data_IF_216907274561
#
_entry.id   IF_216907274561
#
_cell.length_a   1.000
_cell.length_b   1.000
_cell.length_c   1.000
_cell.angle_alpha   90.00
_cell.angle_beta   90.00
_cell.angle_gamma   90.00
#
_symmetry.space_group_name_H-M   'P 1'
#
loop_
_entity.id
_entity.type
_entity.pdbx_description
1 polymer ?
#
# COMPACT_ATOMS: atom_id res chain seq x y z
N UNK A 1 8.48 10.10 17.44
CA UNK A 1 7.29 9.11 16.52
C UNK A 1 8.31 8.84 15.36
N UNK A 2 9.23 8.97 14.74
CA UNK A 2 9.93 8.27 13.77
C UNK A 2 10.37 7.02 13.71
N UNK A 3 11.30 6.79 14.86
CA UNK A 3 11.78 5.38 15.16
C UNK A 3 10.51 4.36 15.81
N UNK A 4 9.16 4.80 15.91
CA UNK A 4 8.34 3.91 15.94
C UNK A 4 7.94 3.48 14.72
N UNK A 5 7.47 4.23 13.77
CA UNK A 5 7.17 4.46 12.63
C UNK A 5 8.33 3.41 11.46
N UNK A 6 9.51 3.33 11.94
CA UNK A 6 10.39 2.43 10.90
C UNK A 6 11.42 1.81 10.89
N UNK A 7 11.67 1.87 13.10
CA UNK A 7 12.26 0.42 13.32
C UNK A 7 11.19 -0.31 13.89
N UNK A 8 10.89 0.30 15.17
CA UNK A 8 9.65 -0.54 15.65
C UNK A 8 8.55 -1.29 15.08
N UNK A 9 7.99 -0.71 14.26
CA UNK A 9 6.84 -0.85 12.98
C UNK A 9 5.43 -0.56 13.98
N UNK A 10 5.37 -0.06 14.83
CA UNK A 10 4.45 0.05 16.12
C UNK A 10 3.17 1.41 15.92
N UNK A 11 4.12 2.47 14.87
CA UNK A 11 2.98 3.22 14.17
C UNK A 11 2.67 2.60 13.18
N UNK A 12 0.87 2.68 12.31
CA UNK A 12 0.83 2.39 11.18
C UNK A 12 0.60 3.89 10.18
N UNK A 13 0.53 4.84 10.77
CA UNK A 13 0.68 5.92 10.07
C UNK A 13 1.35 7.06 11.02
N UNK A 14 2.28 7.58 10.06
CA UNK A 14 2.89 9.50 10.82
C UNK A 14 2.73 10.05 9.80
N UNK A 15 1.91 11.33 10.25
CA UNK A 15 1.65 12.52 9.92
C UNK A 15 2.62 14.04 10.38
N UNK A 16 2.46 14.56 9.36
CA UNK A 16 3.21 16.01 9.53
C UNK A 16 2.95 16.83 10.48
N UNK A 17 1.37 16.46 10.97
CA UNK A 17 0.56 17.63 12.14
C UNK A 17 -0.88 17.07 12.20
N UNK A 18 -1.03 17.73 13.57
CA UNK A 18 -2.50 17.50 13.90
C UNK A 18 -3.55 17.33 12.80
N UNK A 19 -3.87 18.02 11.52
CA UNK A 19 -4.69 18.82 10.62
C UNK A 19 -4.68 17.14 9.68
N UNK A 20 -3.73 16.79 9.48
CA UNK A 20 -2.85 16.04 8.57
C UNK A 20 -3.70 14.11 9.84
N UNK A 21 -3.18 14.29 10.76
CA UNK A 21 -3.83 13.67 11.28
C UNK A 21 -5.00 13.15 11.53
N UNK A 22 -5.98 14.45 11.91
CA UNK A 22 -7.45 13.95 11.71
C UNK A 22 -7.80 13.97 10.25
N UNK A 23 -7.32 13.99 9.59
CA UNK A 23 -7.68 13.88 7.83
C UNK A 23 -7.44 12.35 8.12
N UNK A 24 -6.15 11.92 8.29
CA UNK A 24 -5.98 10.42 8.52
C UNK A 24 -7.47 9.38 9.56
N UNK A 25 -7.58 10.16 10.20
CA UNK A 25 -8.27 9.17 11.96
C UNK A 25 -9.70 9.10 10.37
N UNK A 26 -9.97 10.07 9.59
CA UNK A 26 -11.39 10.35 9.20
C UNK A 26 -11.65 9.05 8.00
N UNK A 27 -10.25 9.21 7.35
CA UNK A 27 -9.98 8.41 6.55
C UNK A 27 -10.13 7.13 6.63
N UNK A 28 -9.14 6.46 7.65
CA UNK A 28 -9.01 5.14 8.52
C UNK A 28 -10.79 4.97 8.50
N UNK A 29 -11.25 5.81 9.27
CA UNK A 29 -12.62 5.48 9.62
C UNK A 29 -13.82 4.79 8.46
N UNK A 30 -13.60 5.99 7.15
CA UNK A 30 -14.32 5.71 6.58
C UNK A 30 -14.00 3.93 5.75
N UNK A 31 -12.74 3.40 5.70
CA UNK A 31 -12.54 2.24 5.16
C UNK A 31 -13.29 0.80 5.92
N UNK A 32 -13.25 1.36 7.41
CA UNK A 32 -13.70 0.53 8.22
C UNK A 32 -14.84 0.44 8.91
N UNK A 33 -15.46 1.95 8.66
CA UNK A 33 -16.95 1.78 8.49
C UNK A 33 -18.03 0.77 8.21
N UNK A 34 -18.30 -0.21 9.56
CA UNK A 34 -19.26 -1.02 9.10
C UNK A 34 -20.51 -0.95 7.86
N UNK A 35 -20.38 -1.84 7.14
CA UNK A 35 -21.51 -1.94 5.94
C UNK A 35 -22.29 -3.06 6.27
N UNK A 36 -23.40 -3.08 6.04
CA UNK A 36 -24.25 -4.74 6.57
C UNK A 36 -23.60 -5.37 5.51
N UNK A 37 -23.42 -6.35 6.08
CA UNK A 37 -23.19 -7.88 5.70
C UNK A 37 -23.92 -8.26 4.16
N UNK A 38 -24.70 -7.33 3.12
CA UNK A 38 -25.02 -7.97 2.36
C UNK A 38 -24.16 -6.81 0.67
N UNK A 39 -23.13 -6.44 1.35
CA UNK A 39 -22.70 -4.89 0.74
C UNK A 39 -21.71 -4.74 0.14
N UNK A 40 -20.68 -5.72 -0.17
CA UNK A 40 -19.64 -5.69 -0.92
C UNK A 40 -19.82 -5.33 -2.32
N UNK A 41 -20.86 -5.95 -2.99
CA UNK A 41 -21.94 -5.32 -3.66
C UNK A 41 -22.44 -3.72 -3.67
N UNK A 42 -22.96 -2.98 -3.01
CA UNK A 42 -23.35 -2.13 -2.45
C UNK A 42 -22.17 -0.68 -1.78
N UNK A 43 -20.77 -1.63 -1.87
CA UNK A 43 -19.60 -0.84 -1.80
C UNK A 43 -19.21 0.23 -3.03
N UNK A 44 -19.87 -0.35 -4.05
CA UNK A 44 -19.37 -0.13 -4.94
C UNK A 44 -19.14 1.48 -5.32
N UNK A 45 -18.16 2.01 -5.45
CA UNK A 45 -18.40 3.43 -5.70
C UNK A 45 -18.16 3.72 -7.71
N UNK A 46 -18.38 4.82 -8.20
CA UNK A 46 -18.34 5.17 -9.44
C UNK A 46 -16.97 4.70 -9.50
N UNK A 47 -16.82 4.10 -10.40
CA UNK A 47 -15.28 3.30 -11.36
C UNK A 47 -14.55 4.82 -11.90
N UNK A 48 -13.36 4.58 -11.76
CA UNK A 48 -12.68 6.17 -11.86
C UNK A 48 -11.61 5.11 -12.59
N UNK A 49 -10.76 5.54 -13.96
CA UNK A 49 -10.04 5.33 -14.40
C UNK A 49 -8.90 5.38 -13.63
N UNK A 50 -7.78 4.99 -14.13
CA UNK A 50 -6.56 5.57 -13.37
C UNK A 50 -5.86 6.60 -14.11
N UNK A 51 -4.91 7.32 -13.82
CA UNK A 51 -4.38 8.66 -13.86
C UNK A 51 -3.06 8.59 -15.37
N UNK A 52 -2.70 6.99 -15.10
CA UNK A 52 -1.96 6.69 -15.65
C UNK A 52 -2.22 5.45 -16.97
N UNK A 53 -1.76 5.59 -18.30
CA UNK A 53 -1.74 4.65 -19.26
C UNK A 53 -1.58 3.18 -18.63
N UNK A 54 -2.41 2.56 -19.31
CA UNK A 54 -2.15 0.67 -18.64
C UNK A 54 -0.98 0.48 -19.29
N UNK A 55 -0.92 0.73 -20.42
CA UNK A 55 0.46 0.30 -21.62
C UNK A 55 1.47 0.48 -21.12
N UNK A 56 1.74 1.59 -20.11
CA UNK A 56 3.20 2.07 -19.62
C UNK A 56 3.66 0.79 -19.22
N UNK A 57 3.06 -0.29 -18.52
CA UNK A 57 2.90 -1.64 -17.66
C UNK A 57 3.78 -2.20 -18.59
N UNK A 58 4.28 -2.14 -19.40
CA UNK A 58 4.97 -3.09 -20.69
C UNK A 58 6.17 -2.75 -20.77
N UNK A 59 6.25 -1.24 -20.04
CA UNK A 59 8.16 -0.36 -20.13
C UNK A 59 8.49 -0.22 -18.92
N UNK A 60 7.24 -0.60 -18.17
CA UNK A 60 7.67 -0.48 -16.57
C UNK A 60 7.96 -1.90 -15.83
N UNK A 61 7.64 -2.76 -16.54
CA UNK A 61 7.73 -4.01 -16.24
C UNK A 61 8.51 -5.36 -17.84
N UNK A 62 9.88 -4.93 -16.80
CA UNK A 62 10.80 -5.39 -17.90
C UNK A 62 10.50 -6.80 -17.52
N UNK A 63 10.91 -7.68 -19.23
CA UNK A 63 10.94 -9.10 -19.29
C UNK A 63 12.18 -9.70 -18.47
N UNK A 64 13.31 -8.53 -18.46
CA UNK A 64 14.63 -8.83 -17.63
C UNK A 64 14.01 -8.31 -15.92
N UNK A 65 14.19 -9.89 -15.48
CA UNK A 65 13.88 -9.59 -13.94
C UNK A 65 15.06 -9.23 -13.17
N UNK A 66 16.31 -8.58 -13.83
CA UNK A 66 16.97 -8.23 -13.26
C UNK A 66 16.66 -6.85 -12.76
N UNK A 67 16.15 -6.21 -13.70
CA UNK A 67 15.65 -4.70 -13.69
C UNK A 67 14.87 -4.07 -12.83
N UNK A 68 15.18 -3.65 -11.54
CA UNK A 68 14.23 -3.03 -10.61
C UNK A 68 13.45 -1.92 -10.69
N UNK A 69 12.24 -2.31 -10.76
CA UNK A 69 11.34 -1.31 -10.41
C UNK A 69 10.16 -1.00 -8.78
N UNK A 70 10.02 0.41 -9.27
CA UNK A 70 9.04 0.49 -8.11
C UNK A 70 7.24 -0.08 -8.52
N UNK A 71 6.82 -1.11 -6.96
CA UNK A 71 5.52 -1.79 -7.37
C UNK A 71 4.76 -1.19 -7.01
N UNK A 72 4.55 0.35 -6.64
CA UNK A 72 3.68 1.35 -6.49
C UNK A 72 3.32 2.56 -7.41
N UNK A 73 4.38 2.40 -9.05
CA UNK A 73 4.03 2.30 -10.02
C UNK A 73 3.12 1.51 -10.91
N UNK A 74 3.32 0.22 -10.74
CA UNK A 74 2.78 -0.66 -11.13
C UNK A 74 0.93 -0.49 -10.80
N UNK A 75 0.79 -0.57 -9.59
CA UNK A 75 0.01 -0.28 -8.38
C UNK A 75 -1.00 1.07 -9.48
N UNK A 76 -0.51 2.44 -9.09
CA UNK A 76 -0.93 3.40 -9.93
C UNK A 76 -1.57 3.14 -10.96
N UNK A 77 -0.88 2.19 -11.75
CA UNK A 77 -1.83 1.97 -13.29
C UNK A 77 -3.33 1.29 -13.30
N UNK A 78 -2.94 0.20 -11.86
CA UNK A 78 -4.10 -0.35 -12.32
C UNK A 78 -5.25 -0.07 -11.13
N UNK A 79 -5.29 0.52 -9.95
CA UNK A 79 -6.29 1.18 -8.97
C UNK A 79 -6.82 1.86 -9.52
N UNK A 80 -7.97 2.74 -9.11
CA UNK A 80 -8.92 3.92 -9.66
C UNK A 80 -8.47 5.05 -9.07
N UNK A 81 -8.20 5.76 -10.17
CA UNK A 81 -7.75 7.22 -9.99
C UNK A 81 -6.98 7.08 -9.51
N UNK A 82 -5.64 6.49 -9.49
CA UNK A 82 -4.41 6.18 -9.43
C UNK A 82 -4.40 6.32 -7.75
N UNK A 83 -5.56 6.19 -6.91
CA UNK A 83 -5.03 6.50 -5.36
C UNK A 83 -4.83 5.24 -4.49
N UNK A 84 -3.89 5.26 -3.63
CA UNK A 84 -3.55 3.82 -3.24
C UNK A 84 -3.12 5.03 -1.96
N UNK A 85 -3.46 3.68 -0.99
CA UNK A 85 -3.33 4.84 0.60
C UNK A 85 -2.15 3.52 1.26
N UNK A 86 -0.89 4.26 1.14
CA UNK A 86 -0.26 2.94 1.53
C UNK A 86 0.20 2.66 3.26
N UNK A 87 -0.22 1.51 3.81
CA UNK A 87 0.16 1.31 5.51
C UNK A 87 1.54 1.22 5.88
N UNK A 88 2.08 1.24 6.95
CA UNK A 88 3.52 1.62 7.48
C UNK A 88 4.31 1.95 6.13
N UNK A 89 4.49 2.64 5.66
CA UNK A 89 5.30 3.45 4.34
C UNK A 89 7.12 3.13 4.98
N UNK A 90 7.27 3.07 6.26
CA UNK A 90 8.55 3.16 6.60
C UNK A 90 9.46 2.21 7.02
N UNK A 91 8.38 0.71 7.22
CA UNK A 91 8.65 -0.29 7.88
C UNK A 91 8.65 -1.09 7.39
N UNK A 92 8.96 -2.31 7.02
CA UNK A 92 9.15 -3.67 6.05
C UNK A 92 9.19 -3.39 4.17
N UNK A 93 9.86 -2.29 4.04
CA UNK A 93 9.57 -1.70 2.71
C UNK A 93 9.90 -2.44 1.81
N UNK A 94 10.60 -4.01 1.77
CA UNK A 94 10.48 -4.75 0.89
C UNK A 94 8.82 -5.37 0.59
N UNK A 95 7.97 -4.81 1.51
CA UNK A 95 6.42 -5.29 0.97
C UNK A 95 5.99 -3.73 0.58
N UNK A 96 5.24 -4.16 -0.05
CA UNK A 96 4.20 -2.83 0.20
C UNK A 96 2.54 -3.12 0.38
N UNK A 97 2.42 -2.50 1.07
CA UNK A 97 1.14 -3.03 1.78
C UNK A 97 -0.13 -1.56 1.47
N UNK A 98 -1.61 -1.51 1.69
CA UNK A 98 -2.67 -0.18 1.67
C UNK A 98 -3.68 -0.66 0.57
N UNK A 99 -4.63 0.18 0.70
CA UNK A 99 -5.77 0.18 0.32
C UNK A 99 -6.09 0.56 -0.69
N UNK A 100 -6.95 0.54 -1.53
CA UNK A 100 -6.92 1.03 -2.80
C UNK A 100 -8.93 1.18 -3.38
N UNK A 101 -9.03 0.92 -4.58
CA UNK A 101 -10.70 0.80 -5.58
C UNK A 101 -10.12 -0.21 -6.44
N UNK A 102 -10.30 -0.95 -7.21
CA UNK A 102 -10.43 -1.65 -8.29
C UNK A 102 -11.38 -1.75 -9.06
N UNK A 103 -11.83 -1.32 -9.74
CA UNK A 103 -13.18 -1.66 -10.15
C UNK A 103 -14.80 -0.72 -9.48
N UNK A 104 -14.31 0.43 -8.81
CA UNK A 104 -15.29 0.81 -7.79
C UNK A 104 -15.47 0.00 -6.56
N UNK A 105 -14.72 -1.13 -6.46
CA UNK A 105 -14.61 -1.91 -5.00
C UNK A 105 -13.08 -1.84 -4.09
N UNK A 106 -13.91 -1.59 -2.76
CA UNK A 106 -12.64 -1.25 -1.94
C UNK A 106 -11.43 -2.86 -2.26
N UNK A 107 -10.64 -2.31 -1.79
CA UNK A 107 -9.24 -3.42 -2.14
C UNK A 107 -8.52 -3.63 -1.27
N UNK A 108 -7.97 -4.54 -0.37
CA UNK A 108 -6.58 -4.65 0.14
C UNK A 108 -5.31 -4.90 -0.87
N UNK A 109 -4.50 -4.30 -0.73
CA UNK A 109 -3.02 -4.89 -1.99
C UNK A 109 -2.19 -5.24 -1.06
N UNK A 110 -1.51 -6.13 -0.99
CA UNK A 110 -0.28 -6.69 -0.66
C UNK A 110 0.70 -7.00 -2.15
N UNK A 111 1.98 -6.35 -1.94
CA UNK A 111 3.04 -6.61 -3.32
C UNK A 111 4.37 -6.67 -2.94
N UNK A 112 4.93 -7.41 -3.81
CA UNK A 112 6.32 -7.20 -3.33
C UNK A 112 7.04 -6.00 -4.29
N UNK A 113 8.00 -5.03 -3.24
CA UNK A 113 8.77 -3.88 -3.98
C UNK A 113 10.07 -4.81 -4.62
N UNK A 114 10.29 -4.41 -5.43
CA UNK A 114 11.51 -4.55 -6.44
C UNK A 114 12.58 -3.57 -6.97
N UNK A 115 12.46 -2.59 -5.74
CA UNK A 115 13.61 -1.65 -5.19
C UNK A 115 14.18 -2.14 -4.70
N UNK A 116 15.83 -2.12 -4.48
CA UNK A 116 16.66 -2.34 -3.35
C UNK A 116 16.75 -1.02 -2.39
N UNK A 117 16.27 -1.19 -1.27
CA UNK A 117 16.42 -0.35 0.20
C UNK A 117 17.41 -0.38 0.81
N UNK A 118 17.83 1.01 0.65
CA UNK A 118 19.27 1.33 1.38
C UNK A 118 19.07 2.26 2.63
N UNK A 119 18.91 1.57 3.72
CA UNK A 119 18.60 1.71 5.24
C UNK A 119 20.47 2.03 5.53
N UNK A 120 20.61 3.05 6.77
CA UNK A 120 22.02 3.19 7.29
C UNK A 120 22.61 1.94 8.36
N UNK A 121 23.71 1.35 7.29
CA UNK A 121 24.20 0.28 7.55
C UNK A 121 23.41 -1.33 7.21
N UNK A 122 22.32 -0.99 6.25
CA UNK A 122 21.58 -2.06 6.10
C UNK A 122 21.29 -1.84 4.43
N UNK A 123 21.52 -2.93 3.93
CA UNK A 123 20.81 -3.29 2.38
C UNK A 123 19.86 -4.13 2.62
N UNK A 124 18.84 -4.22 2.03
CA UNK A 124 17.25 -4.82 0.99
C UNK A 124 17.34 -5.37 0.35
N UNK A 125 17.38 -6.11 -0.37
CA UNK A 125 16.82 -6.78 -1.93
C UNK A 125 15.80 -6.94 -2.17
N UNK A 126 14.92 -5.86 -3.28
CA UNK A 126 13.95 -5.92 -3.65
C UNK A 126 13.33 -7.77 -3.80
N UNK A 127 12.49 -7.99 -3.97
CA UNK A 127 11.77 -9.75 -4.18
C UNK A 127 12.09 -10.59 -2.94
N UNK A 128 12.45 -10.03 -1.82
CA UNK A 128 13.23 -10.44 -0.59
C UNK A 128 12.27 -10.40 0.50
N UNK A 129 11.56 -11.00 1.42
CA UNK A 129 10.75 -10.97 2.33
C UNK A 129 11.56 -11.26 4.07
N UNK A 130 12.04 -9.49 4.58
CA UNK A 130 12.90 -9.51 5.15
C UNK A 130 11.62 -9.88 6.26
N UNK A 131 11.92 -10.00 7.70
CA UNK A 131 11.34 -10.53 9.22
C UNK A 131 10.19 -9.44 9.09
N UNK A 132 10.80 -8.01 9.27
CA UNK A 132 9.92 -6.64 9.40
C UNK A 132 8.73 -6.81 8.31
N UNK A 133 9.16 -7.35 6.65
CA UNK A 133 8.22 -6.99 5.64
C UNK A 133 7.35 -8.54 6.22
N UNK A 134 7.08 -9.19 6.46
CA UNK A 134 6.15 -10.50 6.48
C UNK A 134 5.53 -10.10 8.32
N UNK A 135 5.74 -9.26 8.99
CA UNK A 135 5.45 -8.74 10.18
C UNK A 135 3.77 -7.99 9.56
N UNK A 136 4.45 -6.67 8.78
CA UNK A 136 3.65 -5.94 8.36
C UNK A 136 2.47 -6.48 7.37
N UNK A 137 3.04 -7.56 6.67
CA UNK A 137 2.05 -7.94 5.60
C UNK A 137 1.28 -9.00 6.46
N UNK A 138 1.26 -9.41 7.43
CA UNK A 138 0.38 -10.56 8.77
C UNK A 138 -0.44 -9.45 8.72
N UNK A 139 -0.03 -8.33 9.57
CA UNK A 139 -0.85 -7.36 10.29
C UNK A 139 -1.81 -6.76 9.54
N UNK A 140 -1.59 -6.22 8.42
CA UNK A 140 -2.33 -5.63 7.08
C UNK A 140 -3.16 -6.82 6.85
N UNK A 141 -3.22 -8.00 6.56
CA UNK A 141 -3.70 -9.03 5.69
C UNK A 141 -4.49 -9.27 7.42
N UNK A 142 -4.71 -9.47 8.36
CA UNK A 142 -5.63 -9.58 9.40
C UNK A 142 -6.55 -8.28 9.68
N UNK A 143 -5.77 -7.01 9.87
CA UNK A 143 -6.81 -5.31 9.08
C UNK A 143 -7.48 -5.40 8.22
N UNK A 144 -7.35 -5.80 7.16
CA UNK A 144 -8.26 -5.92 5.62
C UNK A 144 -9.31 -7.09 5.98
N UNK A 145 -9.02 -7.82 6.81
CA UNK A 145 -9.87 -9.10 6.91
C UNK A 145 -11.14 -8.79 8.11
N UNK A 146 -11.29 -7.46 8.54
CA UNK A 146 -12.16 -7.58 9.58
C UNK A 146 -13.78 -7.07 9.37
#
# INVERSE_FOLDING_TARGET
ASVHASISGTLDYLESDDTHALERICKVASIYARQPQAAWAQNRKNVLQPKHDAKELLELVSSDNSKPYDVRDVIARIVDDSAFDEYKTTYGETIVTGFARLGGFPVGIVANQRLVIKKKGRIEVGGVIYGPAADKAARFILNANQ
#
